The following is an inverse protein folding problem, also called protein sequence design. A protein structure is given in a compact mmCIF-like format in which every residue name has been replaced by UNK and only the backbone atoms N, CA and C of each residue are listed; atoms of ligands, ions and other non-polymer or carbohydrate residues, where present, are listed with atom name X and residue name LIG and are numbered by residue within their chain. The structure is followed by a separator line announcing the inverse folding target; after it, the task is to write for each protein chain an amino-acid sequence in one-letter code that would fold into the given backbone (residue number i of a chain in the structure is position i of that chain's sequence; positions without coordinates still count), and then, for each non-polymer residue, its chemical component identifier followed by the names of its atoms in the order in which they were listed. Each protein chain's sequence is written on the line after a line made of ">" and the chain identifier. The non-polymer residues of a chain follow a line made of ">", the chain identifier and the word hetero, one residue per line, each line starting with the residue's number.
data_IF_115899955268
#
_entry.id   IF_115899955268
#
_cell.length_a   1.000
_cell.length_b   1.000
_cell.length_c   1.000
_cell.angle_alpha   90.00
_cell.angle_beta   90.00
_cell.angle_gamma   90.00
#
_symmetry.space_group_name_H-M   'P 1'
#
loop_
_entity.id
_entity.type
_entity.pdbx_description
1 polymer ?
#
# COMPACT_ATOMS: atom_id res chain seq x y z
N UNK A 1 -2.63 -10.52 26.49
CA UNK A 1 -2.36 -9.28 25.70
C UNK A 1 -1.74 -8.41 25.00
N UNK A 2 -0.98 -7.52 25.22
CA UNK A 2 -0.80 -5.98 25.03
C UNK A 2 -1.01 -5.53 23.52
N UNK A 3 -2.35 -4.93 23.07
CA UNK A 3 -2.41 -4.78 21.54
C UNK A 3 -1.36 -3.60 21.26
N UNK A 4 -0.53 -4.49 20.25
CA UNK A 4 0.67 -3.45 19.76
C UNK A 4 -0.18 -1.72 19.28
N UNK A 5 0.46 -0.96 18.99
CA UNK A 5 0.10 0.10 19.12
C UNK A 5 0.83 0.70 17.68
N UNK A 6 0.53 0.76 16.61
CA UNK A 6 0.78 1.85 15.63
C UNK A 6 2.23 2.81 16.10
N UNK A 7 3.53 2.37 15.65
CA UNK A 7 4.74 3.45 15.99
C UNK A 7 4.35 5.11 16.13
N UNK A 8 4.89 5.80 16.86
CA UNK A 8 3.99 7.61 16.61
C UNK A 8 4.69 7.99 15.47
N UNK A 9 6.39 7.58 15.29
CA UNK A 9 7.00 8.22 14.03
C UNK A 9 6.69 7.34 13.33
N UNK A 10 6.21 6.08 12.87
CA UNK A 10 5.57 5.41 11.68
C UNK A 10 4.26 6.11 11.13
N UNK A 11 3.55 6.44 12.08
CA UNK A 11 2.27 7.21 12.28
C UNK A 11 2.07 8.56 11.27
N UNK A 12 3.45 9.40 12.29
CA UNK A 12 3.40 10.43 11.35
C UNK A 12 4.31 10.89 10.02
N UNK A 13 4.77 9.96 9.94
CA UNK A 13 5.60 9.60 8.35
C UNK A 13 4.12 8.97 7.30
N UNK A 14 3.38 7.97 7.95
CA UNK A 14 1.97 7.73 6.70
C UNK A 14 1.37 9.01 6.82
N UNK A 15 0.72 9.76 7.69
CA UNK A 15 0.11 11.21 7.58
C UNK A 15 1.39 12.45 6.42
N UNK A 16 2.19 12.18 6.68
CA UNK A 16 2.88 12.93 6.09
C UNK A 16 3.23 12.81 4.65
N UNK A 17 2.93 11.52 4.32
CA UNK A 17 2.63 10.91 3.08
C UNK A 17 1.20 10.47 2.46
N UNK A 18 0.34 11.19 2.87
CA UNK A 18 -0.98 11.24 2.80
C UNK A 18 -1.92 9.84 3.09
N UNK A 19 -1.02 9.18 3.80
CA UNK A 19 -2.17 8.08 4.41
C UNK A 19 -3.53 8.47 4.71
N UNK A 20 -4.74 8.18 5.11
CA UNK A 20 -6.13 8.24 5.44
C UNK A 20 -6.31 7.34 6.32
N UNK A 21 -7.33 7.40 6.97
CA UNK A 21 -7.81 6.49 7.85
C UNK A 21 -8.95 5.47 7.06
N UNK A 22 -9.16 4.62 6.99
CA UNK A 22 -10.36 3.96 6.45
C UNK A 22 -10.89 2.66 7.15
N UNK A 23 -12.29 2.95 7.43
CA UNK A 23 -12.96 1.41 8.36
C UNK A 23 -13.68 1.12 6.95
N UNK A 24 -13.73 -0.47 7.53
CA UNK A 24 -13.84 -1.62 6.96
C UNK A 24 -15.27 -1.97 7.93
N UNK A 25 -16.40 -1.47 7.97
CA UNK A 25 -17.26 -1.25 8.91
C UNK A 25 -18.30 -3.17 9.30
N UNK A 26 -17.88 -3.83 8.20
CA UNK A 26 -18.17 -4.68 7.75
C UNK A 26 -17.62 -5.61 8.77
N UNK A 27 -16.26 -5.53 8.95
CA UNK A 27 -15.05 -6.03 9.90
C UNK A 27 -14.64 -5.88 11.21
N UNK A 28 -15.25 -4.68 11.11
CA UNK A 28 -15.10 -3.56 12.74
C UNK A 28 -13.16 -3.57 12.89
N UNK A 29 -12.80 -3.35 11.60
CA UNK A 29 -11.67 -3.16 11.40
C UNK A 29 -11.12 -1.85 11.13
N UNK A 30 -9.95 -0.60 11.11
CA UNK A 30 -9.40 0.56 10.84
C UNK A 30 -8.04 0.31 10.29
N UNK A 31 -8.02 1.12 9.23
CA UNK A 31 -6.52 0.84 8.89
C UNK A 31 -6.09 2.43 8.24
N UNK A 32 -4.85 2.66 8.39
CA UNK A 32 -4.34 3.51 7.51
C UNK A 32 -4.08 3.26 6.29
N UNK A 33 -4.35 4.17 5.12
CA UNK A 33 -4.90 3.66 4.04
C UNK A 33 -3.98 4.67 2.84
N UNK A 34 -3.75 4.22 1.94
CA UNK A 34 -3.46 4.94 0.79
C UNK A 34 -3.70 4.39 -0.86
N UNK A 35 -4.59 5.15 -1.43
CA UNK A 35 -4.86 4.35 -2.62
C UNK A 35 -4.56 5.44 -3.49
N UNK A 36 -3.84 4.38 -4.96
CA UNK A 36 -3.27 5.32 -6.04
C UNK A 36 -3.97 4.51 -7.46
N UNK A 37 -4.33 6.07 -8.19
CA UNK A 37 -5.24 5.41 -9.54
C UNK A 37 -4.73 6.17 -10.34
N UNK A 38 -3.86 6.76 -10.23
CA UNK A 38 -2.89 7.31 -11.65
C UNK A 38 -2.16 6.40 -12.35
N UNK A 39 -2.63 6.44 -13.61
CA UNK A 39 -2.44 5.67 -14.69
C UNK A 39 -0.82 5.57 -14.96
N UNK A 40 0.17 6.40 -14.67
CA UNK A 40 1.13 6.83 -14.94
C UNK A 40 2.08 6.05 -13.47
N UNK A 41 1.66 6.91 -12.25
CA UNK A 41 1.99 5.46 -11.43
C UNK A 41 2.10 4.37 -11.16
N UNK A 42 1.20 3.92 -11.62
CA UNK A 42 0.30 2.12 -11.67
C UNK A 42 1.43 1.50 -12.63
N UNK A 43 1.81 2.62 -13.62
CA UNK A 43 3.05 1.75 -14.37
C UNK A 43 4.18 1.71 -13.65
N UNK A 44 4.61 2.78 -13.20
CA UNK A 44 6.01 2.58 -12.25
C UNK A 44 6.03 1.30 -11.40
N UNK A 45 4.73 1.41 -10.37
CA UNK A 45 4.41 0.41 -9.52
C UNK A 45 4.02 -0.89 -10.23
N UNK A 46 3.95 -0.83 -11.06
CA UNK A 46 3.74 -2.54 -11.56
C UNK A 46 5.09 -3.19 -12.05
N UNK A 47 5.44 -1.85 -12.87
CA UNK A 47 7.43 -2.16 -13.27
C UNK A 47 8.72 -2.17 -12.00
N UNK A 48 8.32 -1.98 -10.90
CA UNK A 48 8.85 -2.20 -9.93
C UNK A 48 8.73 -3.48 -8.71
N UNK A 49 6.86 -3.85 -9.13
CA UNK A 49 6.67 -5.38 -8.64
C UNK A 49 6.75 -6.26 -9.64
N UNK A 50 6.98 -6.56 -10.61
CA UNK A 50 7.11 -7.25 -11.89
C UNK A 50 8.21 -7.23 -12.67
N UNK A 51 8.76 -8.44 -13.09
CA UNK A 51 9.96 -8.43 -14.35
C UNK A 51 8.91 -8.08 -15.41
N UNK A 52 8.83 -7.38 -16.39
CA UNK A 52 7.84 -7.34 -17.60
C UNK A 52 8.40 -7.75 -18.87
N UNK A 53 7.94 -8.67 -19.47
CA UNK A 53 8.76 -8.95 -21.19
C UNK A 53 8.59 -8.16 -21.67
N UNK A 54 9.94 -7.98 -22.27
CA UNK A 54 10.21 -6.84 -23.16
C UNK A 54 9.02 -6.10 -23.81
N UNK A 55 7.90 -6.49 -24.71
CA UNK A 55 6.64 -6.33 -25.51
C UNK A 55 5.68 -6.08 -24.27
N UNK A 56 5.37 -6.13 -23.00
CA UNK A 56 4.53 -6.51 -22.33
C UNK A 56 3.76 -4.76 -21.94
N UNK A 57 2.60 -4.41 -22.58
CA UNK A 57 1.64 -3.19 -22.62
C UNK A 57 0.85 -3.43 -21.53
N UNK A 58 1.47 -2.45 -20.22
CA UNK A 58 0.83 -2.03 -19.18
C UNK A 58 -0.33 -1.47 -19.60
N UNK A 59 -1.45 -2.14 -19.13
CA UNK A 59 -2.88 -1.53 -19.28
C UNK A 59 -4.04 -1.00 -17.76
N UNK A 60 -3.63 0.10 -17.49
CA UNK A 60 -3.64 0.27 -16.14
C UNK A 60 -5.61 1.00 -15.55
N UNK A 61 -5.99 0.38 -17.02
CA UNK A 61 -7.36 1.18 -17.00
C UNK A 61 -8.65 0.41 -15.54
N UNK A 62 -8.89 0.82 -15.26
CA UNK A 62 -9.26 0.56 -13.89
C UNK A 62 -8.68 -0.52 -12.97
N UNK A 63 -7.44 0.01 -13.11
CA UNK A 63 -6.85 -0.45 -11.84
C UNK A 63 -6.19 0.21 -10.39
N UNK A 64 -6.51 0.08 -9.46
CA UNK A 64 -5.68 0.55 -8.45
C UNK A 64 -5.10 -0.01 -7.29
N UNK A 65 -3.94 0.57 -7.08
CA UNK A 65 -2.71 -0.12 -6.00
C UNK A 65 -3.31 0.20 -4.01
N UNK A 66 -3.89 -0.27 -3.47
CA UNK A 66 -3.84 0.42 -1.71
C UNK A 66 -2.65 -0.53 -1.24
N UNK A 67 -2.06 0.14 -0.71
CA UNK A 67 -0.95 0.10 0.27
C UNK A 67 -1.79 0.86 1.95
N UNK A 68 -1.41 0.04 3.16
CA UNK A 68 -2.48 0.04 4.27
C UNK A 68 -1.79 -1.14 5.65
N UNK A 69 -2.02 -0.21 6.19
CA UNK A 69 -1.53 -1.37 7.69
C UNK A 69 -2.88 -0.83 9.02
N UNK A 70 -3.03 -1.71 9.66
CA UNK A 70 -4.33 -1.52 10.84
C UNK A 70 -3.87 -0.61 12.06
N UNK A 71 -4.33 0.15 12.37
CA UNK A 71 -4.18 1.29 13.34
C UNK A 71 -3.73 1.25 14.55
N UNK A 72 -3.69 -1.05 14.79
CA UNK A 72 -2.72 -1.62 15.92
C UNK A 72 -1.42 -1.20 15.92
N UNK A 73 -0.76 -1.62 14.20
CA UNK A 73 0.40 -1.42 13.64
C UNK A 73 0.34 -3.33 12.67
N UNK A 74 -0.70 -4.10 12.73
CA UNK A 74 -1.23 -5.07 12.30
C UNK A 74 -1.40 -5.14 11.26
N UNK A 75 -1.07 -6.81 10.50
CA UNK A 75 -1.38 -6.87 8.92
C UNK A 75 -1.19 -5.89 8.14
N UNK A 76 0.22 -5.07 7.72
CA UNK A 76 0.51 -4.19 7.06
C UNK A 76 0.29 -5.27 5.45
N UNK A 77 -0.85 -4.21 4.51
CA UNK A 77 -0.22 -5.40 3.36
C UNK A 77 -0.10 -4.21 1.82
N UNK A 78 -0.24 -4.48 0.66
CA UNK A 78 -0.70 -3.95 -0.48
C UNK A 78 -1.31 -5.04 -1.13
N UNK A 79 -1.99 -4.05 -2.11
CA UNK A 79 -2.86 -4.78 -3.21
C UNK A 79 -3.41 -3.99 -4.55
N UNK A 80 -2.90 -4.40 -5.53
CA UNK A 80 -3.44 -4.00 -6.76
C UNK A 80 -5.21 -4.65 -7.23
N UNK A 81 -5.70 -4.03 -7.62
CA UNK A 81 -7.43 -4.84 -7.60
C UNK A 81 -7.74 -4.27 -9.63
N UNK A 82 -8.63 -4.69 -9.90
CA UNK A 82 -9.02 -4.79 -11.34
C UNK A 82 -8.33 -5.68 -11.96
N UNK A 83 -7.39 -5.30 -13.11
CA UNK A 83 -6.81 -5.98 -14.30
C UNK A 83 -5.61 -6.86 -14.10
N UNK A 84 -5.16 -6.00 -13.24
CA UNK A 84 -3.07 -6.81 -12.15
C UNK A 84 -4.05 -7.26 -10.39
N UNK A 85 -4.27 -7.88 -10.77
CA UNK A 85 -5.16 -8.54 -8.84
C UNK A 85 -3.56 -9.22 -8.69
N UNK A 86 -2.93 -8.33 -7.72
CA UNK A 86 -1.99 -9.12 -6.48
C UNK A 86 -1.83 -8.56 -5.63
N UNK A 87 -0.97 -9.00 -4.50
CA UNK A 87 -0.92 -8.37 -3.22
C UNK A 87 -0.42 -9.14 -2.40
N UNK A 88 0.85 -8.11 -1.56
CA UNK A 88 1.65 -8.62 -0.55
C UNK A 88 1.51 -8.42 0.84
N UNK A 89 1.87 -8.99 1.68
CA UNK A 89 1.53 -9.01 3.04
C UNK A 89 3.00 -8.95 3.15
N UNK A 90 2.95 -8.23 4.84
CA UNK A 90 4.31 -7.80 5.25
C UNK A 90 4.55 -8.37 6.82
N UNK A 91 5.66 -8.77 7.43
CA UNK A 91 5.19 -9.20 8.59
C UNK A 91 5.30 -8.31 9.92
N UNK A 92 5.23 -6.74 9.56
CA UNK A 92 4.93 -5.91 10.60
C UNK A 92 5.10 -4.32 9.74
N UNK A 93 4.76 -3.52 11.07
CA UNK A 93 4.71 -2.25 11.20
C UNK A 93 6.34 -1.69 10.47
N UNK A 94 7.28 -2.65 10.88
CA UNK A 94 8.74 -2.08 10.32
C UNK A 94 9.00 -2.16 8.88
N UNK A 95 8.90 -3.24 8.59
CA UNK A 95 8.83 -4.03 6.98
C UNK A 95 7.97 -2.98 6.35
N UNK A 96 6.79 -3.00 6.63
CA UNK A 96 6.02 -1.65 6.07
C UNK A 96 6.09 0.20 5.92
N UNK A 97 7.37 0.08 7.17
CA UNK A 97 7.82 1.59 6.94
C UNK A 97 8.55 1.33 5.93
N UNK A 98 9.58 0.46 6.00
CA UNK A 98 10.60 0.05 4.64
C UNK A 98 10.15 0.52 3.56
N UNK A 99 8.98 -0.64 3.23
CA UNK A 99 8.60 -0.98 2.01
C UNK A 99 7.67 0.77 1.66
N UNK A 100 6.95 1.47 2.20
CA UNK A 100 6.84 2.88 1.91
C UNK A 100 7.47 3.68 1.46
N UNK A 101 8.90 3.83 2.81
CA UNK A 101 10.05 4.32 1.81
C UNK A 101 10.56 4.06 0.52
N UNK A 102 10.33 3.21 0.12
CA UNK A 102 11.46 2.48 -1.33
C UNK A 102 10.15 2.49 -2.25
N UNK A 103 8.82 2.47 -2.22
CA UNK A 103 7.68 2.65 -2.93
C UNK A 103 7.52 4.70 -3.49
N UNK A 104 8.11 5.08 -1.82
CA UNK A 104 7.67 6.84 -2.09
C UNK A 104 8.05 7.74 -3.29
N UNK A 105 9.27 7.15 -4.11
CA UNK A 105 9.78 7.88 -5.39
C UNK A 105 8.92 7.89 -6.25
N UNK A 106 8.07 6.62 -6.44
CA UNK A 106 6.98 5.92 -7.84
C UNK A 106 5.73 6.79 -7.43
N UNK A 107 5.59 6.96 -6.03
CA UNK A 107 4.31 7.78 -5.76
C UNK A 107 3.83 9.17 -5.90
N UNK A 108 5.41 10.25 -5.71
CA UNK A 108 5.36 11.32 -6.02
C UNK A 108 5.09 12.12 -7.05
#
# INVERSE_FOLDING_TARGET
>A
MTKSKLNENILQFLLDNGFKLKEYEDQGLTFYSKEIKDGQTLKRLIEHHYELEEDEEINTKGVSFTVEIQTNGESPQWVFTGRHEMFGILEGQQQFFEYVKEIKPLIS
#
